data_IF_195890902958
#
_entry.id   IF_195890902958
#
_cell.length_a   1.000
_cell.length_b   1.000
_cell.length_c   1.000
_cell.angle_alpha   90.00
_cell.angle_beta   90.00
_cell.angle_gamma   90.00
#
_symmetry.space_group_name_H-M   'P 1'
#
loop_
_entity.id
_entity.type
_entity.pdbx_description
1 polymer ?
#
# COMPACT_ATOMS: atom_id res chain seq x y z
N UNK A 1 -10.39 -20.21 -13.98
CA UNK A 1 -10.51 -20.12 -11.88
C UNK A 1 -10.40 -18.68 -11.69
N UNK A 2 -10.80 -18.55 -10.61
CA UNK A 2 -11.90 -17.55 -10.02
C UNK A 2 -11.13 -16.72 -8.96
N UNK A 3 -9.60 -16.76 -8.79
CA UNK A 3 -9.10 -16.53 -7.74
C UNK A 3 -8.26 -14.88 -8.30
N UNK A 4 -9.09 -14.24 -7.03
CA UNK A 4 -8.37 -12.77 -7.59
C UNK A 4 -7.05 -12.47 -6.98
N UNK A 5 -6.52 -13.20 -5.91
CA UNK A 5 -5.26 -12.98 -5.47
C UNK A 5 -5.03 -14.28 -5.22
N UNK A 6 -3.29 -15.06 -4.81
CA UNK A 6 -3.22 -16.42 -4.65
C UNK A 6 -1.34 -16.39 -3.60
N UNK A 7 -1.38 -16.79 -2.85
CA UNK A 7 -0.17 -17.04 -2.27
C UNK A 7 0.91 -17.62 -2.76
N UNK A 8 2.02 -17.68 -2.24
CA UNK A 8 3.34 -18.34 -3.16
C UNK A 8 3.29 -19.59 -2.70
N UNK A 9 2.77 -19.75 -1.65
CA UNK A 9 2.69 -21.15 -0.77
C UNK A 9 1.61 -22.31 -1.67
N UNK A 10 0.62 -21.52 -1.61
CA UNK A 10 -0.67 -21.95 -2.40
C UNK A 10 -0.22 -22.87 -3.79
N UNK A 11 0.63 -21.56 -4.45
CA UNK A 11 0.79 -22.14 -5.77
C UNK A 11 1.92 -22.71 -5.86
N UNK A 12 2.54 -23.34 -5.19
CA UNK A 12 3.61 -23.84 -5.15
C UNK A 12 3.17 -25.82 -4.75
N UNK A 13 2.09 -25.78 -4.22
CA UNK A 13 1.39 -26.96 -3.96
C UNK A 13 0.36 -27.05 -4.71
N UNK A 14 0.23 -26.20 -5.67
CA UNK A 14 -0.66 -26.24 -6.45
C UNK A 14 0.02 -27.34 -7.62
N UNK A 15 1.19 -26.61 -8.35
CA UNK A 15 1.77 -27.03 -9.40
C UNK A 15 3.01 -27.78 -9.47
N UNK A 16 2.18 -29.20 -8.84
CA UNK A 16 2.91 -30.48 -7.99
C UNK A 16 4.46 -30.03 -7.83
N UNK A 17 3.95 -29.65 -6.29
CA UNK A 17 5.48 -29.16 -5.40
C UNK A 17 6.60 -28.33 -6.21
N UNK A 18 6.17 -27.12 -7.53
CA UNK A 18 7.16 -26.25 -7.44
C UNK A 18 7.87 -25.76 -6.25
N UNK A 19 9.05 -25.19 -6.40
CA UNK A 19 9.93 -24.34 -4.83
C UNK A 19 8.94 -22.90 -5.15
N UNK A 20 8.96 -22.53 -4.08
CA UNK A 20 8.38 -21.45 -3.91
C UNK A 20 9.48 -20.40 -4.91
N UNK A 21 10.45 -20.45 -5.00
CA UNK A 21 11.97 -19.63 -5.74
C UNK A 21 11.30 -19.46 -7.03
N UNK A 22 10.54 -19.87 -7.42
CA UNK A 22 10.27 -20.73 -9.06
C UNK A 22 9.08 -20.01 -9.17
N UNK A 23 7.70 -20.08 -8.71
CA UNK A 23 6.81 -19.00 -8.31
C UNK A 23 6.89 -17.63 -7.88
N UNK A 24 7.96 -17.60 -7.33
CA UNK A 24 8.28 -16.21 -6.73
C UNK A 24 8.65 -15.43 -8.12
N UNK A 25 9.92 -15.95 -9.19
CA UNK A 25 10.70 -15.59 -10.02
C UNK A 25 9.56 -15.72 -11.17
N UNK A 26 8.69 -16.63 -11.26
CA UNK A 26 7.63 -16.34 -12.60
C UNK A 26 6.40 -15.29 -11.79
N UNK A 27 5.76 -15.02 -10.86
CA UNK A 27 5.12 -13.97 -10.45
C UNK A 27 6.10 -12.53 -10.31
N UNK A 28 7.23 -12.53 -10.56
CA UNK A 28 8.03 -11.62 -11.02
C UNK A 28 7.83 -10.87 -12.26
N UNK A 29 8.27 -12.04 -12.52
CA UNK A 29 8.13 -12.01 -14.31
C UNK A 29 6.73 -11.67 -14.82
N UNK A 30 5.53 -11.59 -14.05
CA UNK A 30 4.23 -11.73 -14.63
C UNK A 30 3.50 -10.37 -14.26
N UNK A 31 4.31 -9.50 -13.32
CA UNK A 31 4.37 -8.65 -12.98
C UNK A 31 4.96 -7.58 -13.79
N UNK A 32 6.41 -7.38 -14.03
CA UNK A 32 6.82 -6.77 -14.76
C UNK A 32 6.22 -6.88 -16.30
N UNK A 33 5.54 -7.22 -17.15
CA UNK A 33 4.57 -7.76 -17.72
C UNK A 33 3.56 -7.18 -17.95
N UNK A 34 3.17 -6.21 -16.83
CA UNK A 34 2.05 -5.85 -16.35
C UNK A 34 0.82 -6.84 -16.43
N UNK A 35 0.55 -8.20 -15.79
CA UNK A 35 -0.34 -8.88 -16.25
C UNK A 35 -1.03 -9.32 -14.86
N UNK A 36 0.01 -9.15 -13.82
CA UNK A 36 -0.54 -9.16 -12.31
C UNK A 36 0.28 -8.08 -11.34
N UNK A 37 -0.10 -7.74 -9.78
CA UNK A 37 0.78 -7.10 -9.13
C UNK A 37 1.01 -8.10 -8.14
N UNK A 38 2.69 -7.86 -7.48
CA UNK A 38 2.93 -8.49 -6.19
C UNK A 38 2.25 -8.09 -5.46
N UNK A 39 2.15 -9.14 -4.16
CA UNK A 39 1.75 -8.51 -2.59
C UNK A 39 2.46 -9.00 -1.44
N UNK A 40 2.41 -8.89 -0.64
CA UNK A 40 3.08 -9.62 0.83
C UNK A 40 2.87 -11.31 0.53
N UNK A 41 4.10 -11.89 0.06
CA UNK A 41 3.88 -13.63 -0.08
C UNK A 41 3.56 -13.90 -1.46
N UNK A 42 2.53 -13.33 -2.20
CA UNK A 42 2.15 -13.35 -2.91
C UNK A 42 1.47 -12.78 -4.95
N UNK A 43 0.45 -12.50 -5.22
CA UNK A 43 0.07 -12.10 -6.53
C UNK A 43 -1.20 -11.72 -6.44
N UNK A 44 -1.62 -10.89 -6.84
CA UNK A 44 -3.38 -10.09 -7.37
C UNK A 44 -3.15 -10.19 -8.48
N UNK A 45 -4.44 -10.30 -9.13
CA UNK A 45 -4.98 -9.40 -10.24
C UNK A 45 -5.29 -7.73 -10.24
N UNK A 46 -4.46 -6.96 -11.14
CA UNK A 46 -5.03 -6.18 -11.47
C UNK A 46 -6.76 -4.86 -10.97
N UNK A 47 -7.44 -5.93 -11.25
CA UNK A 47 -8.65 -5.63 -11.05
C UNK A 47 -8.80 -5.98 -9.27
N UNK A 48 -8.49 -7.23 -8.83
CA UNK A 48 -8.50 -7.04 -7.35
C UNK A 48 -7.63 -5.57 -6.57
N UNK A 49 -6.49 -5.43 -7.26
CA UNK A 49 -6.03 -3.94 -6.80
C UNK A 49 -6.68 -3.01 -6.62
N UNK A 50 -7.15 -2.60 -7.83
CA UNK A 50 -8.05 -1.57 -7.94
C UNK A 50 -9.21 -1.69 -6.79
N UNK A 51 -9.88 -2.95 -6.66
CA UNK A 51 -10.60 -3.28 -5.69
C UNK A 51 -10.29 -2.77 -4.39
N UNK A 52 -9.26 -3.18 -3.98
CA UNK A 52 -8.46 -2.92 -3.15
C UNK A 52 -8.30 -1.44 -2.40
N UNK A 53 -7.77 -0.95 -3.59
CA UNK A 53 -7.65 0.65 -3.55
C UNK A 53 -9.22 1.32 -3.16
N UNK A 54 -9.54 0.85 -3.60
CA UNK A 54 -11.17 0.89 -3.64
C UNK A 54 -11.81 0.82 -2.68
N UNK A 55 -11.54 -0.52 -1.35
CA UNK A 55 -11.97 -0.97 0.12
C UNK A 55 -10.83 -0.17 0.58
N UNK A 56 -10.01 0.30 0.40
CA UNK A 56 -8.97 1.03 1.39
C UNK A 56 -9.55 2.41 1.34
N UNK A 57 -10.62 3.12 0.62
CA UNK A 57 -11.65 4.07 0.17
C UNK A 57 -12.52 3.99 1.60
N UNK A 58 -13.64 3.16 0.81
CA UNK A 58 -14.55 2.19 2.22
C UNK A 58 -14.21 2.20 3.42
N UNK A 59 -13.01 1.31 3.62
CA UNK A 59 -12.29 1.30 5.48
C UNK A 59 -11.92 2.74 5.52
N UNK A 60 -11.58 3.59 5.10
CA UNK A 60 -11.26 4.69 5.08
C UNK A 60 -12.33 5.54 6.04
N UNK A 61 -13.64 5.52 5.29
CA UNK A 61 -14.98 5.74 5.75
C UNK A 61 -15.34 5.12 6.48
N UNK A 62 -14.94 3.62 6.85
CA UNK A 62 -15.32 3.02 8.40
C UNK A 62 -14.49 3.57 9.67
N UNK A 63 -14.60 4.00 10.16
CA UNK A 63 -13.40 4.78 11.19
C UNK A 63 -13.21 5.85 11.16
N UNK A 64 -13.53 6.64 9.90
CA UNK A 64 -12.64 7.73 9.68
C UNK A 64 -12.26 8.80 10.82
N UNK A 65 -13.25 8.96 11.37
CA UNK A 65 -13.09 9.88 12.86
C UNK A 65 -11.97 9.69 13.63
N UNK A 66 -12.24 8.26 14.17
CA UNK A 66 -10.94 7.54 14.52
C UNK A 66 -9.47 7.56 14.63
N UNK A 67 -9.43 7.59 12.59
CA UNK A 67 -8.05 7.73 12.24
C UNK A 67 -7.56 8.99 12.19
N UNK A 68 -8.42 9.72 11.80
CA UNK A 68 -8.28 11.22 12.18
C UNK A 68 -7.57 12.20 13.36
N UNK A 69 -8.22 11.27 14.43
CA UNK A 69 -7.80 12.09 15.65
C UNK A 69 -6.62 11.55 15.79
N UNK A 70 -6.22 9.96 15.36
CA UNK A 70 -5.10 9.34 15.66
C UNK A 70 -3.85 10.15 14.31
N UNK A 71 -4.33 10.81 13.40
CA UNK A 71 -3.72 11.39 12.59
C UNK A 71 -3.34 12.33 12.98
N UNK A 72 -4.09 13.72 13.76
CA UNK A 72 -3.73 14.86 14.52
C UNK A 72 -3.14 14.74 15.37
N UNK A 73 -2.94 13.44 16.22
CA UNK A 73 -2.16 13.24 17.75
C UNK A 73 -0.83 13.08 16.87
N UNK A 74 -0.88 12.55 16.10
CA UNK A 74 0.55 12.19 15.27
C UNK A 74 1.37 13.13 14.82
N UNK A 75 0.85 13.66 14.03
CA UNK A 75 1.15 14.73 13.60
C UNK A 75 1.72 16.21 14.65
N UNK A 76 0.84 16.43 15.40
CA UNK A 76 1.28 17.40 16.74
C UNK A 76 2.58 16.84 17.47
N UNK A 77 3.03 15.98 16.88
CA UNK A 77 4.50 15.15 17.78
C UNK A 77 5.69 15.74 16.49
N UNK A 78 5.14 15.84 15.10
CA UNK A 78 6.15 16.03 13.85
C UNK A 78 6.80 17.14 13.88
N UNK A 79 7.66 17.93 13.83
CA UNK A 79 8.65 18.90 14.10
C UNK A 79 8.95 19.38 12.35
N UNK A 80 9.15 20.45 11.69
CA UNK A 80 10.04 20.47 10.81
C UNK A 80 11.25 20.65 10.57
N UNK A 81 11.86 19.58 9.24
CA UNK A 81 13.22 18.85 9.11
C UNK A 81 13.10 17.61 9.25
N UNK A 82 11.94 16.99 10.32
CA UNK A 82 12.02 15.80 10.28
C UNK A 82 12.27 14.47 9.82
N UNK A 83 12.92 13.49 10.21
CA UNK A 83 13.10 12.05 9.01
C UNK A 83 11.59 11.26 9.31
N UNK A 84 10.65 10.92 8.52
CA UNK A 84 9.48 10.23 9.10
C UNK A 84 9.58 8.77 7.76
N UNK A 85 9.49 8.04 8.74
CA UNK A 85 9.26 6.77 8.02
C UNK A 85 7.01 6.23 7.90
N UNK A 86 7.08 6.21 7.08
CA UNK A 86 5.28 5.88 6.78
C UNK A 86 5.07 4.87 6.25
N UNK A 87 4.68 3.98 6.71
CA UNK A 87 4.39 2.45 6.21
C UNK A 87 3.09 2.42 5.17
N UNK A 88 2.22 1.66 4.69
CA UNK A 88 1.29 1.29 3.76
C UNK A 88 -0.04 1.46 4.92
N UNK A 89 -0.91 1.82 4.20
CA UNK A 89 -2.40 1.92 5.31
C UNK A 89 -3.09 3.15 5.67
N UNK A 90 -4.60 3.19 5.52
CA UNK A 90 -5.73 4.08 5.80
C UNK A 90 -5.29 5.08 6.65
N UNK A 91 -4.70 4.57 7.98
CA UNK A 91 -4.38 5.42 9.09
C UNK A 91 -3.02 6.10 8.32
N UNK A 92 -2.13 5.84 8.07
CA UNK A 92 -0.94 6.51 7.47
C UNK A 92 -1.26 7.71 6.07
N UNK A 93 -2.16 7.24 5.47
CA UNK A 93 -2.87 8.29 4.90
C UNK A 93 -3.51 9.60 5.41
N UNK A 94 -4.42 9.12 6.44
CA UNK A 94 -4.75 10.32 7.43
C UNK A 94 -3.35 11.14 7.64
N UNK A 95 -2.32 10.54 8.36
CA UNK A 95 -1.15 10.63 8.99
C UNK A 95 -0.60 11.96 7.76
N UNK A 96 -0.17 11.69 6.62
CA UNK A 96 0.10 12.24 5.32
C UNK A 96 -0.69 13.26 5.64
N UNK A 97 -2.12 13.61 5.25
CA UNK A 97 -2.55 14.23 4.87
C UNK A 97 -2.59 15.71 6.14
N UNK A 98 -2.23 15.24 7.35
CA UNK A 98 -2.14 16.27 8.03
C UNK A 98 -0.62 17.02 8.15
N UNK A 99 0.14 16.20 7.90
CA UNK A 99 2.03 16.49 7.52
C UNK A 99 1.82 17.09 6.34
N UNK A 100 0.88 18.18 5.56
CA UNK A 100 1.02 18.88 4.58
C UNK A 100 1.61 20.19 4.91
N UNK A 101 1.55 20.40 5.87
CA UNK A 101 1.90 21.83 6.74
C UNK A 101 2.87 22.14 6.59
N UNK A 102 3.98 21.12 7.45
CA UNK A 102 4.91 20.97 7.71
C UNK A 102 6.27 20.89 6.42
N UNK A 103 6.87 21.66 6.77
CA UNK A 103 8.14 21.97 5.91
C UNK A 103 9.30 21.14 5.87
N UNK A 104 10.47 20.57 5.05
CA UNK A 104 11.46 20.13 4.86
C UNK A 104 11.45 18.70 5.61
N UNK A 105 10.37 18.38 5.35
CA UNK A 105 10.29 16.85 6.26
C UNK A 105 10.36 15.79 4.93
N UNK A 106 11.58 14.84 5.50
CA UNK A 106 11.97 13.50 4.46
C UNK A 106 11.39 12.55 5.11
N UNK A 107 10.48 12.11 4.13
CA UNK A 107 9.37 10.77 4.04
C UNK A 107 10.22 9.37 3.80
N UNK A 108 10.26 8.63 4.17
CA UNK A 108 10.43 7.46 3.65
C UNK A 108 9.25 6.66 3.84
N UNK A 109 8.80 5.96 2.74
CA UNK A 109 7.88 4.78 2.37
C UNK A 109 8.03 3.94 1.52
N UNK A 110 7.20 2.53 1.98
CA UNK A 110 7.07 1.54 1.24
C UNK A 110 6.16 1.20 0.17
N UNK A 111 5.19 2.75 0.10
CA UNK A 111 4.26 2.89 -0.51
C UNK A 111 3.67 3.73 -1.48
N UNK A 112 4.97 4.16 -2.38
CA UNK A 112 5.13 5.83 -2.88
C UNK A 112 4.06 6.15 -3.98
N UNK A 113 3.49 4.97 -4.67
CA UNK A 113 2.16 4.83 -5.43
C UNK A 113 1.29 6.19 -4.65
N UNK A 114 0.74 5.32 -3.48
CA UNK A 114 -0.66 6.16 -2.69
C UNK A 114 0.15 7.43 -2.22
N UNK A 115 1.59 7.15 -1.52
CA UNK A 115 2.08 8.74 -0.93
C UNK A 115 1.98 9.90 -2.27
N UNK A 116 2.27 9.62 -3.48
CA UNK A 116 2.59 10.28 -4.18
C UNK A 116 1.04 10.94 -5.22
N UNK A 117 0.11 10.16 -4.84
CA UNK A 117 -0.92 10.60 -5.28
C UNK A 117 -1.75 11.58 -4.21
N UNK A 118 -1.40 11.29 -3.25
CA UNK A 118 -2.26 12.20 -1.94
C UNK A 118 -1.02 13.78 -2.23
N UNK A 119 0.02 14.15 -2.25
CA UNK A 119 0.68 15.04 -2.82
C UNK A 119 0.27 15.77 -3.86
N UNK A 120 0.09 15.40 -4.66
CA UNK A 120 -0.42 15.81 -5.91
C UNK A 120 -1.57 16.66 -5.97
N UNK A 121 -2.81 16.07 -5.30
CA UNK A 121 -4.02 16.18 -4.84
C UNK A 121 -4.52 17.66 -4.18
N UNK A 122 -2.89 17.70 -3.02
CA UNK A 122 -2.98 19.23 -2.28
C UNK A 122 -2.17 20.30 -2.69
N UNK A 123 -1.87 20.25 -4.03
CA UNK A 123 -1.08 21.23 -5.08
C UNK A 123 -2.33 21.71 -5.72
N UNK A 124 -3.73 21.65 -5.75
CA UNK A 124 -4.68 22.68 -6.13
C UNK A 124 -5.16 23.05 -5.17
#
# INVERSE_FOLDING_TARGET
MKHESAQVKELAELFDEVSEATIRRDLELLATEGKLTRTHGGAASFQHERLLSSFIWINARWRWMKKRRIAKAAADLVENGDSIILDSGSTTIEIAKQLVNHTKLTIITNDLYRFTLLFIRQLK
#
